data_IF_250249384779
#
_entry.id   IF_250249384779
#
_cell.length_a   1.000
_cell.length_b   1.000
_cell.length_c   1.000
_cell.angle_alpha   90.00
_cell.angle_beta   90.00
_cell.angle_gamma   90.00
#
_symmetry.space_group_name_H-M   'P 1'
#
loop_
_entity.id
_entity.type
_entity.pdbx_description
1 polymer ?
#
# COMPACT_ATOMS: atom_id res chain seq x y z
N UNK A 1 17.54 2.78 24.06
CA UNK A 1 17.41 2.75 22.12
C UNK A 1 16.06 2.59 22.03
N UNK A 2 14.99 2.48 20.38
CA UNK A 2 14.05 1.75 20.09
C UNK A 2 13.83 0.65 20.14
N UNK A 3 12.79 0.01 20.49
CA UNK A 3 12.63 -1.60 20.70
C UNK A 3 11.62 -2.03 19.93
N UNK A 4 11.93 -2.70 19.07
CA UNK A 4 11.03 -3.62 18.01
C UNK A 4 10.71 -5.01 18.42
N UNK A 5 9.36 -5.43 18.46
CA UNK A 5 8.76 -6.10 18.52
C UNK A 5 8.93 -6.99 17.17
N UNK A 6 9.43 -8.44 16.86
CA UNK A 6 9.26 -9.00 15.44
C UNK A 6 8.49 -10.41 15.48
N UNK A 7 6.95 -10.20 15.42
CA UNK A 7 6.30 -11.11 15.87
C UNK A 7 5.23 -12.53 14.88
N UNK A 8 6.19 -12.21 13.38
CA UNK A 8 5.97 -13.40 12.50
C UNK A 8 7.27 -13.83 12.11
N UNK A 9 7.37 -14.98 11.54
CA UNK A 9 8.61 -15.47 11.01
C UNK A 9 9.06 -14.58 9.64
N UNK A 10 10.29 -13.95 9.91
CA UNK A 10 10.75 -13.25 9.08
C UNK A 10 12.17 -13.77 9.20
N UNK A 11 12.87 -13.61 7.70
CA UNK A 11 14.25 -13.75 8.11
C UNK A 11 15.39 -13.15 9.22
N UNK A 12 16.18 -14.06 9.70
CA UNK A 12 17.09 -13.25 10.72
C UNK A 12 18.14 -12.39 10.43
N UNK A 13 18.10 -11.81 8.85
CA UNK A 13 19.01 -10.75 8.47
C UNK A 13 17.91 -9.49 8.26
N UNK A 14 17.15 -9.85 8.85
CA UNK A 14 16.17 -8.69 9.54
C UNK A 14 16.36 -7.92 10.91
N UNK A 15 16.71 -8.85 12.00
CA UNK A 15 17.10 -8.65 13.02
C UNK A 15 18.74 -8.32 13.09
N UNK A 16 19.20 -9.00 12.44
CA UNK A 16 20.66 -8.15 12.48
C UNK A 16 20.98 -6.92 11.79
N UNK A 17 19.75 -6.34 11.07
CA UNK A 17 20.14 -5.13 10.61
C UNK A 17 19.63 -4.20 11.58
N UNK A 18 18.33 -4.46 12.39
CA UNK A 18 18.24 -3.49 13.93
C UNK A 18 19.05 -3.61 14.73
N UNK A 19 19.58 -4.55 14.84
CA UNK A 19 20.78 -4.41 15.53
C UNK A 19 21.99 -3.59 15.48
N UNK A 20 22.30 -3.57 13.91
CA UNK A 20 23.48 -3.06 13.31
C UNK A 20 23.14 -1.56 13.06
N UNK A 21 21.65 -1.13 13.15
CA UNK A 21 21.16 0.27 12.86
C UNK A 21 20.81 0.85 14.27
N UNK A 22 21.26 -0.01 15.53
CA UNK A 22 21.34 1.12 16.98
C UNK A 22 19.32 0.65 16.93
N UNK A 23 18.73 -0.61 16.82
CA UNK A 23 17.70 -0.54 17.25
C UNK A 23 17.82 -1.95 18.50
N UNK A 24 16.92 -2.45 19.03
CA UNK A 24 16.92 -3.40 20.17
C UNK A 24 15.90 -4.23 19.52
N UNK A 25 15.65 -5.15 19.59
CA UNK A 25 14.81 -6.55 18.84
C UNK A 25 14.37 -7.65 19.41
N UNK A 26 13.60 -7.92 19.71
CA UNK A 26 12.83 -9.35 20.35
C UNK A 26 12.08 -10.24 19.15
N UNK A 27 12.97 -11.05 18.83
CA UNK A 27 12.50 -12.01 17.83
C UNK A 27 11.41 -12.75 18.09
N UNK A 28 10.38 -12.76 18.13
CA UNK A 28 9.31 -14.05 18.86
C UNK A 28 8.54 -14.45 17.88
N UNK A 29 8.59 -15.37 16.40
CA UNK A 29 7.93 -15.45 15.45
C UNK A 29 6.79 -16.01 15.51
N UNK A 30 6.49 -16.47 17.04
CA UNK A 30 5.20 -17.61 17.15
C UNK A 30 3.74 -16.32 17.98
N UNK A 31 4.45 -15.52 18.53
CA UNK A 31 3.55 -14.65 19.21
C UNK A 31 2.74 -14.21 18.82
N UNK A 32 2.60 -13.52 17.28
CA UNK A 32 1.57 -13.57 16.26
C UNK A 32 0.10 -14.00 16.35
N UNK A 33 0.35 -15.16 16.97
CA UNK A 33 -0.78 -16.18 16.93
C UNK A 33 -1.18 -16.15 18.41
N UNK A 34 -0.44 -16.03 18.98
CA UNK A 34 -0.99 -15.99 20.55
C UNK A 34 -1.71 -14.36 20.18
N UNK A 35 -2.88 -14.34 20.67
CA UNK A 35 -3.67 -12.94 20.84
C UNK A 35 -3.34 -12.22 21.96
N UNK A 36 -3.55 -12.96 23.02
CA UNK A 36 -3.55 -12.58 24.27
C UNK A 36 -1.84 -12.26 25.52
N UNK A 37 -1.17 -13.09 24.69
CA UNK A 37 0.27 -12.75 25.07
C UNK A 37 1.42 -11.86 24.03
N UNK A 38 0.64 -11.67 22.82
CA UNK A 38 0.97 -10.07 21.97
C UNK A 38 0.40 -9.14 22.86
N UNK A 39 -0.99 -8.90 23.03
CA UNK A 39 -1.38 -7.61 23.98
C UNK A 39 -0.90 -7.92 25.48
N UNK A 40 -0.32 -8.52 25.99
CA UNK A 40 0.12 -8.32 27.61
C UNK A 40 1.63 -7.59 27.06
N UNK A 41 2.59 -7.88 25.62
CA UNK A 41 3.77 -7.64 25.76
C UNK A 41 3.61 -6.07 24.90
N UNK A 42 2.88 -6.03 23.96
CA UNK A 42 3.12 -4.99 22.87
C UNK A 42 2.91 -3.38 23.69
N UNK A 43 3.15 -3.32 24.96
CA UNK A 43 3.30 -1.73 25.57
C UNK A 43 4.41 -1.97 25.43
N UNK A 44 5.14 -2.72 25.34
CA UNK A 44 6.88 -2.30 25.80
C UNK A 44 8.12 -1.91 23.96
N UNK A 45 7.00 -1.68 23.34
CA UNK A 45 7.58 -2.30 22.04
C UNK A 45 7.66 -0.61 21.51
N UNK A 46 8.38 0.09 20.71
CA UNK A 46 8.38 1.14 19.43
C UNK A 46 7.73 0.88 18.22
N UNK A 47 8.18 -0.57 17.95
CA UNK A 47 7.82 -1.03 16.86
C UNK A 47 7.31 -2.42 16.60
N UNK A 48 6.51 -2.73 15.73
CA UNK A 48 6.23 -4.15 15.86
C UNK A 48 6.38 -4.52 13.55
N UNK A 49 7.00 -5.43 13.60
CA UNK A 49 7.56 -5.79 12.44
C UNK A 49 6.64 -7.03 12.29
N UNK A 50 5.43 -7.34 11.53
CA UNK A 50 4.98 -8.40 11.55
C UNK A 50 4.90 -9.31 9.77
N UNK A 51 4.18 -10.15 9.64
CA UNK A 51 4.01 -10.81 8.16
C UNK A 51 2.46 -10.91 8.00
N UNK A 52 1.82 -12.14 7.85
CA UNK A 52 0.36 -12.18 7.43
C UNK A 52 -0.05 -12.73 8.79
N UNK A 53 0.43 -13.53 9.55
CA UNK A 53 0.20 -13.82 11.09
C UNK A 53 -0.72 -13.01 11.89
N UNK A 54 0.46 -12.15 12.25
CA UNK A 54 -0.21 -11.49 13.53
C UNK A 54 -1.23 -10.65 13.09
N UNK A 55 -2.71 -10.48 13.54
CA UNK A 55 -3.41 -9.39 12.93
C UNK A 55 -3.21 -7.67 14.15
N UNK A 56 -3.15 -7.08 13.45
CA UNK A 56 -2.76 -5.83 14.14
C UNK A 56 -4.25 -5.32 13.91
N UNK A 57 -5.03 -5.79 15.08
CA UNK A 57 -6.55 -4.95 15.30
C UNK A 57 -6.61 -3.34 16.37
N UNK A 58 -7.77 -2.90 16.13
CA UNK A 58 -7.85 -1.73 16.92
C UNK A 58 -7.99 -2.09 18.37
N UNK A 59 -8.00 -3.55 18.84
CA UNK A 59 -7.82 -3.95 20.24
C UNK A 59 -6.41 -3.69 20.70
N UNK A 60 -5.74 -4.32 19.47
CA UNK A 60 -3.92 -4.54 19.81
C UNK A 60 -3.50 -2.96 19.57
N UNK A 61 -3.78 -2.05 18.74
CA UNK A 61 -3.46 -1.20 18.81
C UNK A 61 -3.66 -0.11 19.91
N UNK A 62 -4.98 -0.67 20.78
CA UNK A 62 -4.95 0.20 21.70
C UNK A 62 -4.41 -0.23 23.04
N UNK A 63 -3.78 -1.59 23.36
CA UNK A 63 -2.57 -2.35 23.94
C UNK A 63 -1.37 -1.23 24.04
N UNK A 64 -0.95 -0.56 22.76
CA UNK A 64 0.44 -0.62 22.49
C UNK A 64 0.67 0.78 22.56
N UNK A 65 0.89 1.38 23.99
CA UNK A 65 1.07 2.68 24.32
C UNK A 65 2.48 3.20 23.95
N UNK A 66 2.98 2.63 23.40
CA UNK A 66 4.34 3.29 23.12
C UNK A 66 4.96 3.26 21.77
N UNK A 67 4.04 2.37 20.72
CA UNK A 67 4.16 1.72 19.25
C UNK A 67 3.95 2.93 18.88
N UNK A 68 5.35 2.99 17.68
CA UNK A 68 5.18 4.75 16.78
C UNK A 68 5.42 3.85 15.51
N UNK A 69 5.46 2.75 15.00
CA UNK A 69 5.65 2.48 13.86
C UNK A 69 5.12 0.51 13.90
N UNK A 70 4.16 0.17 12.68
CA UNK A 70 4.01 -1.18 12.13
C UNK A 70 4.42 -1.51 10.74
N UNK A 71 5.53 -1.93 10.48
CA UNK A 71 6.06 -2.72 9.43
C UNK A 71 6.06 -4.16 9.12
N UNK A 72 4.88 -3.79 7.95
CA UNK A 72 4.32 -5.27 6.95
C UNK A 72 5.42 -5.80 6.20
N UNK A 73 6.04 -7.36 6.20
CA UNK A 73 7.15 -7.82 5.30
C UNK A 73 6.12 -8.36 4.10
N UNK A 74 5.85 -7.37 3.40
CA UNK A 74 5.46 -7.76 2.03
C UNK A 74 4.05 -6.53 1.43
N UNK A 75 3.64 -7.20 0.78
CA UNK A 75 2.56 -5.60 -0.25
C UNK A 75 1.84 -5.71 0.66
N UNK A 76 0.67 -6.47 0.62
CA UNK A 76 -0.66 -6.37 1.53
C UNK A 76 -0.57 -5.84 2.84
N UNK A 77 -1.75 -5.72 3.13
CA UNK A 77 -1.87 -4.61 4.61
C UNK A 77 -3.16 -5.29 5.04
N UNK A 78 -3.89 -5.57 4.50
CA UNK A 78 -5.05 -6.44 5.17
C UNK A 78 -5.20 -6.37 6.38
N UNK A 79 -4.15 -7.59 7.17
CA UNK A 79 -3.84 -7.59 8.52
C UNK A 79 -3.97 -6.52 9.31
N UNK A 80 -3.91 -5.14 9.21
CA UNK A 80 -3.55 -3.87 9.69
C UNK A 80 -5.09 -3.15 9.31
N UNK A 81 -5.24 -2.50 10.54
CA UNK A 81 -6.46 -2.01 10.86
C UNK A 81 -5.54 -0.28 10.71
N UNK A 82 -5.52 0.16 9.37
CA UNK A 82 -4.72 1.28 9.27
C UNK A 82 -5.63 2.50 9.95
N UNK A 83 -6.91 2.45 9.60
CA UNK A 83 -7.68 3.83 10.37
C UNK A 83 -7.40 3.77 11.53
N UNK A 84 -7.48 2.91 12.87
CA UNK A 84 -6.56 2.81 13.95
C UNK A 84 -5.75 2.95 14.25
N UNK A 85 -4.73 2.43 13.50
CA UNK A 85 -3.22 3.05 13.53
C UNK A 85 -3.37 4.60 13.45
N UNK A 86 -3.65 5.10 12.54
CA UNK A 86 -3.63 6.06 12.09
C UNK A 86 -4.30 7.24 12.99
N UNK A 87 -5.42 7.14 13.53
CA UNK A 87 -6.11 7.87 14.02
C UNK A 87 -4.88 7.94 15.38
N UNK A 88 -4.45 6.80 16.42
CA UNK A 88 -3.28 6.59 17.25
C UNK A 88 -2.11 7.31 16.88
N UNK A 89 -2.00 8.05 16.08
CA UNK A 89 -0.88 8.49 15.08
C UNK A 89 0.21 7.68 15.05
N UNK A 90 -0.08 6.03 14.54
CA UNK A 90 1.45 4.88 14.54
C UNK A 90 1.11 4.95 12.67
N UNK A 91 2.40 4.75 12.57
CA UNK A 91 3.30 4.72 11.03
C UNK A 91 2.80 3.76 10.81
N UNK A 92 2.14 2.98 9.60
CA UNK A 92 1.99 1.92 9.02
C UNK A 92 2.90 1.65 7.56
N UNK A 93 3.85 1.10 7.72
CA UNK A 93 4.45 0.60 6.54
C UNK A 93 4.67 -0.90 6.10
N UNK A 94 4.61 -0.98 4.51
CA UNK A 94 4.60 -2.04 3.58
C UNK A 94 6.02 -2.71 2.67
N UNK A 95 6.34 -2.94 2.28
CA UNK A 95 7.56 -3.54 1.53
C UNK A 95 6.95 -3.60 0.12
N UNK A 96 6.82 -2.72 -0.65
CA UNK A 96 6.27 -2.30 -2.08
C UNK A 96 7.06 -3.14 -3.44
N UNK A 97 8.12 -3.50 -3.08
CA UNK A 97 8.94 -3.85 -4.37
C UNK A 97 9.52 -5.38 -3.67
N UNK A 98 9.72 -5.72 -2.51
CA UNK A 98 10.46 -6.63 -1.92
C UNK A 98 10.00 -8.10 -2.88
N UNK A 99 8.55 -8.20 -3.38
CA UNK A 99 8.10 -9.41 -3.82
C UNK A 99 7.18 -9.02 -5.00
N UNK A 100 7.66 -8.03 -5.97
CA UNK A 100 7.41 -7.82 -7.16
C UNK A 100 7.39 -8.70 -8.05
N UNK A 101 8.99 -9.41 -8.50
CA UNK A 101 8.94 -10.14 -9.28
C UNK A 101 8.51 -11.38 -9.37
N UNK A 102 8.73 -11.92 -8.16
CA UNK A 102 8.14 -13.55 -7.26
C UNK A 102 6.90 -13.57 -7.30
N UNK A 103 5.87 -12.09 -7.32
CA UNK A 103 4.75 -12.38 -7.60
C UNK A 103 4.01 -12.35 -9.14
N UNK A 104 4.94 -11.93 -9.76
CA UNK A 104 4.76 -11.60 -11.13
C UNK A 104 5.08 -12.99 -11.97
N UNK A 105 6.30 -13.59 -10.91
CA UNK A 105 6.93 -14.99 -11.98
C UNK A 105 5.83 -16.45 -11.53
N UNK A 106 5.12 -15.85 -10.25
CA UNK A 106 3.75 -17.08 -9.93
C UNK A 106 2.68 -16.31 -10.86
N UNK A 107 2.66 -15.23 -11.19
CA UNK A 107 1.43 -15.31 -11.88
C UNK A 107 1.69 -15.92 -13.57
N UNK A 108 2.53 -15.73 -14.11
CA UNK A 108 3.13 -16.24 -15.48
C UNK A 108 3.24 -17.69 -15.23
N UNK A 109 3.37 -18.59 -13.82
CA UNK A 109 3.52 -20.23 -13.66
C UNK A 109 2.35 -20.42 -13.84
N UNK A 110 1.75 -19.97 -13.35
CA UNK A 110 -0.12 -19.90 -13.12
C UNK A 110 -1.25 -20.37 -15.13
N UNK A 111 -0.18 -19.16 -15.70
CA UNK A 111 -0.31 -18.80 -16.68
C UNK A 111 -0.28 -20.00 -17.84
N UNK A 112 0.83 -20.47 -17.50
CA UNK A 112 1.99 -21.62 -18.18
C UNK A 112 0.52 -23.21 -17.40
N UNK A 113 0.89 -23.04 -16.18
CA UNK A 113 0.14 -24.50 -15.37
C UNK A 113 -1.32 -24.44 -16.51
N UNK A 114 -1.92 -23.16 -16.51
CA UNK A 114 -3.68 -23.62 -17.11
C UNK A 114 -3.38 -23.72 -18.80
N UNK A 115 -2.72 -23.07 -19.17
CA UNK A 115 -1.85 -23.35 -20.73
C UNK A 115 -2.04 -24.45 -21.52
N UNK A 116 -1.16 -25.48 -20.23
CA UNK A 116 -0.92 -26.88 -20.65
C UNK A 116 -0.93 -28.04 -19.92
N UNK A 117 -2.40 -27.50 -18.70
CA UNK A 117 -2.92 -28.54 -17.97
C UNK A 117 -1.66 -29.22 -17.22
N UNK A 118 -1.20 -28.75 -16.49
CA UNK A 118 0.08 -29.15 -15.80
C UNK A 118 0.12 -29.82 -14.82
N UNK A 119 -0.98 -29.64 -13.37
CA UNK A 119 -0.93 -30.50 -12.09
C UNK A 119 -2.07 -31.39 -12.52
N UNK A 120 -3.13 -31.71 -13.73
CA UNK A 120 -3.72 -32.88 -13.96
C UNK A 120 -2.60 -33.71 -14.60
N UNK A 121 -2.10 -33.48 -15.56
CA UNK A 121 -1.31 -34.25 -16.50
C UNK A 121 -0.09 -34.87 -15.61
N UNK A 122 0.48 -33.87 -14.50
CA UNK A 122 1.60 -34.68 -13.98
C UNK A 122 0.79 -35.88 -13.27
N UNK A 123 -0.37 -35.24 -12.22
CA UNK A 123 -1.41 -36.55 -11.62
C UNK A 123 -1.47 -37.68 -12.56
N UNK A 124 -2.12 -37.94 -13.56
CA UNK A 124 -2.30 -38.43 -14.18
C UNK A 124 -1.13 -39.75 -14.55
N UNK A 125 -0.05 -38.53 -14.83
CA UNK A 125 1.73 -39.40 -15.40
C UNK A 125 2.21 -40.20 -13.93
N UNK A 126 2.19 -39.58 -12.93
CA UNK A 126 2.77 -40.06 -11.23
C UNK A 126 1.61 -41.07 -11.14
N UNK A 127 0.47 -41.48 -11.65
CA UNK A 127 -0.32 -42.35 -11.26
C UNK A 127 -0.21 -43.64 -12.40
N UNK A 128 0.87 -43.25 -13.19
CA UNK A 128 1.42 -44.59 -14.04
C UNK A 128 0.51 -44.70 -14.99
N UNK A 129 -0.56 -43.77 -15.46
CA UNK A 129 -1.14 -43.53 -16.73
C UNK A 129 -0.56 -42.85 -18.00
N UNK A 130 -0.92 -43.29 -19.52
CA UNK A 130 -0.28 -42.22 -20.54
C UNK A 130 -1.58 -41.65 -21.58
N UNK A 131 -2.15 -40.49 -20.67
CA UNK A 131 -3.19 -40.49 -21.05
C UNK A 131 -3.18 -39.36 -22.35
N UNK A 132 -1.93 -39.35 -23.18
CA UNK A 132 -1.92 -38.15 -24.38
C UNK A 132 -2.55 -37.92 -24.87
N UNK A 133 -3.85 -38.21 -25.45
CA UNK A 133 -5.02 -37.96 -26.10
C UNK A 133 -6.00 -36.96 -25.28
N UNK A 134 -5.92 -37.18 -24.03
CA UNK A 134 -6.49 -36.28 -22.56
C UNK A 134 -6.58 -34.92 -23.03
N UNK A 135 -4.97 -34.68 -22.48
CA UNK A 135 -4.58 -33.25 -22.51
C UNK A 135 -4.44 -32.32 -24.15
N UNK A 136 -5.03 -31.39 -24.07
CA UNK A 136 -4.65 -30.46 -25.66
C UNK A 136 -4.72 -28.88 -24.70
N UNK A 137 -3.08 -28.59 -24.34
CA UNK A 137 -3.34 -27.83 -24.42
C UNK A 137 -3.11 -25.98 -25.50
N UNK A 138 -3.04 -24.94 -24.87
CA UNK A 138 -3.08 -24.05 -25.69
C UNK A 138 -1.82 -23.15 -25.86
N UNK A 139 -1.48 -22.75 -27.23
CA UNK A 139 -0.46 -21.65 -27.52
C UNK A 139 -0.78 -19.93 -26.75
N UNK A 140 0.47 -19.92 -25.77
CA UNK A 140 0.42 -18.54 -25.79
C UNK A 140 0.65 -17.45 -26.81
N UNK A 141 1.61 -17.70 -27.36
CA UNK A 141 2.46 -16.83 -28.47
C UNK A 141 1.00 -16.30 -29.66
N UNK A 142 1.41 -15.22 -29.71
CA UNK A 142 0.65 -14.34 -30.34
C UNK A 142 -0.90 -14.32 -30.23
N UNK A 143 -0.92 -14.72 -28.38
CA UNK A 143 -2.41 -14.84 -28.46
C UNK A 143 -2.59 -13.16 -27.42
N UNK A 144 -3.57 -12.65 -26.81
CA UNK A 144 -3.77 -11.60 -26.41
C UNK A 144 -3.77 -11.81 -24.73
N UNK A 145 -3.24 -10.77 -23.62
CA UNK A 145 -2.72 -10.54 -22.52
C UNK A 145 -3.41 -9.79 -22.05
N UNK A 146 -4.65 -9.85 -21.39
CA UNK A 146 -5.23 -8.48 -20.64
C UNK A 146 -4.52 -8.04 -19.16
N UNK A 147 -3.40 -7.18 -18.71
CA UNK A 147 -2.93 -6.75 -17.37
C UNK A 147 -4.42 -6.27 -17.10
N UNK A 148 -4.76 -6.55 -15.68
CA UNK A 148 -5.68 -5.39 -15.05
C UNK A 148 -5.35 -4.95 -14.17
N UNK A 149 -4.73 -3.71 -14.43
CA UNK A 149 -3.38 -3.31 -12.68
C UNK A 149 -2.20 -3.49 -13.35
N UNK A 150 -1.87 -2.03 -13.34
CA UNK A 150 -0.06 -2.19 -14.57
C UNK A 150 0.41 -1.58 -13.25
N UNK A 151 0.94 -1.68 -12.53
CA UNK A 151 1.57 -1.29 -11.13
C UNK A 151 2.98 -1.91 -10.54
N UNK A 152 3.61 -1.93 -9.78
CA UNK A 152 4.88 -3.04 -9.67
C UNK A 152 4.85 -4.14 -10.03
N UNK A 153 4.00 -5.34 -9.99
CA UNK A 153 3.74 -6.37 -10.62
C UNK A 153 2.95 -6.78 -11.89
N UNK A 154 2.32 -6.04 -11.63
CA UNK A 154 1.37 -5.56 -13.58
C UNK A 154 2.17 -5.34 -14.72
N UNK A 155 2.93 -4.13 -14.26
CA UNK A 155 4.45 -4.16 -14.98
C UNK A 155 5.38 -4.53 -15.57
N UNK A 156 5.47 -5.75 -14.66
CA UNK A 156 6.93 -6.89 -14.78
C UNK A 156 5.95 -8.02 -15.85
N UNK A 157 4.48 -8.55 -15.13
CA UNK A 157 4.00 -9.01 -15.91
C UNK A 157 3.39 -9.02 -17.46
N UNK A 158 3.60 -7.54 -17.69
CA UNK A 158 3.43 -7.19 -19.23
C UNK A 158 4.87 -7.35 -19.73
N UNK A 159 5.31 -6.89 -19.10
CA UNK A 159 6.88 -7.15 -20.11
C UNK A 159 7.41 -8.60 -20.26
N UNK A 160 6.86 -9.39 -19.54
CA UNK A 160 7.52 -11.04 -19.98
C UNK A 160 6.40 -11.35 -20.87
N UNK A 161 4.98 -10.94 -21.05
CA UNK A 161 3.71 -11.34 -21.83
C UNK A 161 4.25 -10.91 -23.22
N UNK A 162 4.79 -9.67 -23.53
CA UNK A 162 5.57 -8.91 -24.52
C UNK A 162 6.85 -9.89 -25.01
N UNK A 163 7.35 -10.39 -24.12
CA UNK A 163 8.88 -11.51 -23.96
C UNK A 163 8.59 -12.41 -24.56
N UNK A 164 7.33 -13.02 -24.20
CA UNK A 164 6.64 -14.42 -24.52
C UNK A 164 5.90 -14.21 -26.19
N UNK A 165 5.79 -12.77 -26.58
CA UNK A 165 5.34 -12.90 -27.92
C UNK A 165 4.06 -13.20 -27.96
N UNK A 166 3.76 -12.12 -26.73
CA UNK A 166 1.72 -12.03 -26.47
C UNK A 166 1.26 -10.78 -27.08
N UNK A 167 0.36 -10.17 -27.38
CA UNK A 167 -0.47 -9.03 -27.40
C UNK A 167 -0.75 -8.72 -26.15
N UNK A 168 0.03 -7.59 -25.40
CA UNK A 168 -0.20 -7.51 -24.06
C UNK A 168 -1.34 -6.14 -24.35
N UNK A 169 -2.21 -6.04 -23.73
CA UNK A 169 -3.73 -4.76 -23.40
C UNK A 169 -2.87 -4.79 -22.00
N UNK A 170 -3.53 -3.24 -21.29
CA UNK A 170 -3.63 -3.03 -20.02
C UNK A 170 -5.00 -2.24 -19.61
N UNK A 171 -5.00 -2.45 -18.84
CA UNK A 171 -6.53 -1.68 -17.70
C UNK A 171 -5.81 -1.14 -16.77
N UNK A 172 -5.42 0.44 -16.25
CA UNK A 172 -5.08 1.16 -14.94
C UNK A 172 -5.09 2.44 -15.31
N UNK A 173 -6.29 3.28 -14.28
CA UNK A 173 -6.52 4.45 -14.18
C UNK A 173 -5.30 5.57 -14.21
N UNK A 174 -3.99 4.94 -13.58
CA UNK A 174 -2.96 5.42 -13.49
C UNK A 174 -1.60 5.29 -14.24
N UNK A 175 -1.71 4.68 -14.93
CA UNK A 175 -0.70 4.49 -15.99
C UNK A 175 -0.79 5.42 -17.44
N UNK A 176 0.38 5.77 -17.06
CA UNK A 176 0.41 7.52 -18.62
C UNK A 176 0.80 6.41 -19.72
N UNK A 177 0.20 6.79 -20.84
CA UNK A 177 0.60 6.77 -22.04
C UNK A 177 1.95 6.24 -22.42
N UNK A 178 2.81 7.23 -22.21
CA UNK A 178 4.18 7.27 -22.06
C UNK A 178 4.89 5.81 -21.50
N UNK A 179 4.42 5.37 -20.58
CA UNK A 179 4.95 4.82 -19.34
C UNK A 179 4.37 3.26 -20.52
N UNK A 180 2.97 3.12 -20.84
CA UNK A 180 2.47 1.78 -21.83
C UNK A 180 3.52 1.52 -23.14
N UNK A 181 3.72 3.13 -23.73
CA UNK A 181 4.64 3.01 -24.82
C UNK A 181 6.14 2.25 -24.43
N UNK A 182 6.19 3.02 -22.97
CA UNK A 182 7.74 2.45 -22.50
C UNK A 182 7.95 0.33 -21.91
N UNK A 183 6.52 0.01 -21.79
CA UNK A 183 6.47 -1.41 -21.77
C UNK A 183 6.11 -2.04 -22.84
N UNK A 184 5.80 -1.61 -24.12
CA UNK A 184 5.61 -2.16 -25.27
C UNK A 184 4.08 -2.60 -25.19
N UNK A 185 2.75 -2.08 -24.34
CA UNK A 185 1.80 -2.20 -24.19
C UNK A 185 0.59 -1.30 -24.51
N UNK A 186 -0.67 -1.90 -24.82
CA UNK A 186 -1.48 -1.07 -25.32
C UNK A 186 -2.13 -0.52 -24.13
N UNK A 187 -2.48 0.08 -24.13
CA UNK A 187 -3.34 0.75 -22.61
C UNK A 187 -4.50 1.06 -23.25
N UNK A 188 -5.57 0.51 -23.11
CA UNK A 188 -6.76 0.27 -22.71
C UNK A 188 -7.87 0.70 -21.55
N UNK A 189 -9.64 0.79 -22.13
CA UNK A 189 -10.21 1.00 -21.17
C UNK A 189 -10.88 -0.94 -20.71
N UNK A 190 -11.27 -0.92 -19.41
CA UNK A 190 -11.18 -2.30 -19.17
C UNK A 190 -12.67 -3.20 -20.00
N UNK A 191 -13.67 -2.59 -20.39
CA UNK A 191 -14.45 -3.05 -21.21
C UNK A 191 -13.67 -3.59 -22.54
N UNK A 192 -13.08 -2.82 -23.36
CA UNK A 192 -12.20 -3.13 -24.17
C UNK A 192 -11.05 -4.31 -23.84
N UNK A 193 -10.41 -4.07 -22.76
CA UNK A 193 -9.16 -5.51 -22.04
C UNK A 193 -10.55 -6.58 -22.39
N UNK A 194 -11.63 -6.30 -22.10
CA UNK A 194 -12.16 -8.02 -22.03
C UNK A 194 -13.13 -8.55 -22.91
N UNK A 195 -13.07 -7.44 -23.90
CA UNK A 195 -13.28 -8.18 -25.73
C UNK A 195 -12.03 -8.61 -26.46
N UNK A 196 -10.53 -8.20 -26.09
CA UNK A 196 -9.46 -8.50 -26.73
C UNK A 196 -8.90 -9.54 -26.22
N UNK A 197 -8.90 -9.95 -24.49
CA UNK A 197 -7.99 -11.11 -24.26
C UNK A 197 -8.38 -12.04 -24.13
N UNK A 198 -7.31 -13.10 -24.34
CA UNK A 198 -7.71 -14.43 -24.31
C UNK A 198 -7.20 -15.31 -22.71
N UNK A 199 -6.31 -14.16 -22.36
CA UNK A 199 -5.98 -14.75 -20.65
C UNK A 199 -5.65 -13.10 -20.35
N UNK A 200 -6.39 -13.34 -18.97
CA UNK A 200 -6.59 -11.79 -17.86
C UNK A 200 -6.02 -12.32 -16.45
N UNK A 201 -4.95 -11.53 -16.58
CA UNK A 201 -4.41 -11.72 -15.28
C UNK A 201 -4.61 -10.48 -13.97
N UNK A 202 -4.69 -10.28 -12.52
CA UNK A 202 -5.27 -9.24 -12.44
C UNK A 202 -4.09 -9.10 -11.27
N UNK A 203 -3.93 -7.84 -10.81
CA UNK A 203 -2.61 -7.10 -10.06
C UNK A 203 -3.50 -5.79 -9.25
N UNK A 204 -4.44 -5.37 -8.87
CA UNK A 204 -5.00 -4.48 -8.35
C UNK A 204 -4.97 -4.82 -6.85
N UNK A 205 -5.19 -3.43 -6.25
CA UNK A 205 -5.17 -4.13 -4.81
C UNK A 205 -7.06 -4.01 -4.63
N UNK A 206 -7.31 -4.37 -2.99
CA UNK A 206 -8.68 -4.69 -3.00
C UNK A 206 -9.48 -3.67 -2.44
N UNK A 207 -10.05 -2.77 -3.25
CA UNK A 207 -10.96 -1.68 -2.80
C UNK A 207 -12.25 -1.87 -2.93
N UNK A 208 -13.21 -0.78 -2.80
CA UNK A 208 -14.44 -0.37 -3.01
C UNK A 208 -15.11 -0.88 -4.84
N UNK A 209 -13.71 -0.02 -5.11
CA UNK A 209 -14.00 -0.14 -6.95
C UNK A 209 -13.98 -1.04 -7.53
N UNK A 210 -12.66 -2.14 -6.90
CA UNK A 210 -11.72 -3.40 -7.02
C UNK A 210 -12.43 -4.76 -6.72
N UNK A 211 -13.17 -4.53 -6.11
CA UNK A 211 -14.20 -5.81 -5.14
C UNK A 211 -15.17 -6.08 -6.17
N UNK A 212 -14.93 -7.70 -6.89
CA UNK A 212 -15.65 -8.04 -7.88
C UNK A 212 -15.42 -7.36 -9.53
N UNK A 213 -14.44 -6.76 -9.37
CA UNK A 213 -14.00 -6.21 -11.08
C UNK A 213 -14.00 -7.23 -11.76
N UNK A 214 -14.08 -8.77 -11.64
CA UNK A 214 -14.69 -9.86 -12.86
C UNK A 214 -15.76 -10.55 -11.64
N UNK A 215 -16.82 -10.20 -12.53
CA UNK A 215 -18.17 -10.45 -12.15
C UNK A 215 -19.28 -11.15 -13.24
N UNK A 216 -20.08 -11.59 -13.13
CA UNK A 216 -21.04 -12.51 -14.13
C UNK A 216 -21.72 -11.36 -15.59
N UNK A 217 -21.46 -9.72 -15.17
CA UNK A 217 -21.60 -8.79 -16.27
C UNK A 217 -19.92 -8.82 -17.15
N UNK A 218 -18.97 -8.59 -16.08
CA UNK A 218 -17.52 -8.41 -16.77
C UNK A 218 -17.21 -9.82 -17.49
N UNK A 219 -17.88 -11.03 -17.17
CA UNK A 219 -17.43 -12.51 -17.77
C UNK A 219 -17.94 -12.91 -18.78
N UNK A 220 -19.48 -11.76 -18.95
CA UNK A 220 -20.28 -12.42 -20.35
C UNK A 220 -19.27 -11.58 -21.46
N UNK A 221 -19.01 -10.56 -21.24
CA UNK A 221 -17.95 -9.62 -22.26
C UNK A 221 -17.07 -10.04 -22.66
N UNK A 222 -16.27 -11.15 -22.23
CA UNK A 222 -14.83 -12.12 -22.46
C UNK A 222 -15.16 -12.70 -23.40
N UNK A 223 -13.55 -13.11 -24.62
CA UNK A 223 -13.89 -14.40 -25.40
C UNK A 223 -14.24 -15.35 -24.60
N UNK A 224 -14.81 -16.45 -25.67
CA UNK A 224 -15.15 -17.68 -25.12
C UNK A 224 -13.63 -18.76 -25.01
N UNK A 225 -13.68 -19.52 -24.01
CA UNK A 225 -12.31 -19.91 -23.63
C UNK A 225 -10.98 -19.04 -22.94
N UNK A 226 -11.47 -17.93 -22.70
CA UNK A 226 -10.74 -16.90 -22.09
C UNK A 226 -9.99 -17.93 -20.80
N UNK A 227 -8.51 -17.26 -20.20
CA UNK A 227 -8.24 -18.33 -18.91
C UNK A 227 -7.79 -17.30 -18.04
N UNK A 228 -8.44 -16.90 -16.54
CA UNK A 228 -8.12 -16.12 -15.80
C UNK A 228 -7.31 -16.19 -14.56
N UNK A 229 -5.98 -15.51 -13.97
CA UNK A 229 -5.63 -15.52 -13.02
C UNK A 229 -5.58 -14.74 -12.36
N UNK A 230 -5.64 -14.73 -11.00
CA UNK A 230 -5.54 -13.93 -9.68
C UNK A 230 -4.79 -14.21 -8.95
N UNK A 231 -3.40 -13.54 -8.55
CA UNK A 231 -2.53 -13.51 -8.05
C UNK A 231 -2.20 -12.49 -7.23
N UNK A 232 -3.30 -11.61 -6.97
CA UNK A 232 -3.53 -10.25 -6.26
C UNK A 232 -4.29 -10.31 -4.93
N UNK A 233 -5.65 -10.10 -5.07
CA UNK A 233 -6.46 -10.27 -3.59
C UNK A 233 -7.31 -11.14 -3.92
N UNK A 234 -8.14 -11.95 -3.18
CA UNK A 234 -9.66 -12.69 -2.54
C UNK A 234 -10.11 -11.55 -2.61
N UNK A 235 -11.64 -12.05 -3.66
CA UNK A 235 -12.59 -11.08 -3.53
C UNK A 235 -12.71 -10.14 -5.02
N UNK A 236 -10.98 -9.98 -5.60
CA UNK A 236 -11.23 -9.28 -6.39
C UNK A 236 -12.19 -9.71 -7.77
N UNK A 237 -12.10 -11.48 -7.87
CA UNK A 237 -12.99 -12.49 -8.92
C UNK A 237 -14.58 -12.68 -7.60
N UNK A 238 -15.72 -12.29 -8.01
CA UNK A 238 -16.77 -12.90 -7.18
C UNK A 238 -16.95 -15.06 -7.88
N UNK A 239 -16.31 -15.03 -6.73
CA UNK A 239 -16.01 -16.97 -6.64
C UNK A 239 -16.91 -17.58 -7.35
N UNK A 240 -18.49 -17.33 -7.35
CA UNK A 240 -19.84 -18.21 -7.63
C UNK A 240 -19.78 -17.97 -8.97
N UNK A 241 -19.81 -16.53 -9.50
CA UNK A 241 -19.55 -16.28 -11.07
C UNK A 241 -18.61 -16.95 -11.63
N UNK A 242 -17.10 -16.66 -11.41
CA UNK A 242 -16.28 -17.59 -12.20
C UNK A 242 -16.65 -19.24 -11.87
N UNK A 243 -17.30 -19.89 -10.96
CA UNK A 243 -17.45 -21.08 -10.83
C UNK A 243 -18.51 -21.80 -12.09
N UNK A 244 -19.60 -20.94 -12.34
CA UNK A 244 -20.43 -20.84 -13.04
C UNK A 244 -20.26 -20.88 -14.60
N UNK A 245 -19.00 -19.77 -15.18
CA UNK A 245 -18.44 -19.61 -16.03
C UNK A 245 -17.71 -20.19 -16.39
N UNK A 246 -17.11 -21.18 -15.78
CA UNK A 246 -15.75 -22.68 -15.80
C UNK A 246 -16.71 -23.80 -15.90
N UNK A 247 -18.16 -24.11 -15.39
CA UNK A 247 -18.96 -25.26 -15.45
C UNK A 247 -19.90 -24.83 -17.43
N UNK A 248 -19.69 -23.65 -17.35
CA UNK A 248 -20.69 -23.55 -18.31
C UNK A 248 -19.65 -23.27 -20.64
N UNK A 249 -18.57 -23.45 -19.45
CA UNK A 249 -17.00 -23.59 -20.54
C UNK A 249 -16.65 -22.14 -21.11
N UNK A 250 -17.67 -21.26 -21.07
CA UNK A 250 -17.31 -19.70 -20.80
C UNK A 250 -15.75 -18.92 -20.52
N UNK A 251 -15.25 -19.78 -19.61
CA UNK A 251 -14.45 -19.64 -19.07
C UNK A 251 -13.37 -20.57 -18.84
N UNK A 252 -12.31 -20.72 -20.01
CA UNK A 252 -11.41 -21.87 -20.17
C UNK A 252 -11.07 -22.73 -19.08
N UNK A 253 -10.43 -21.85 -17.99
CA UNK A 253 -9.86 -22.14 -16.86
C UNK A 253 -9.37 -20.94 -16.32
N UNK A 254 -8.95 -21.53 -14.74
CA UNK A 254 -8.73 -20.11 -13.95
C UNK A 254 -7.61 -20.62 -13.25
N UNK A 255 -6.51 -19.47 -12.92
CA UNK A 255 -5.45 -19.87 -11.78
C UNK A 255 -5.44 -19.14 -11.07
N UNK A 256 -5.52 -19.87 -9.46
CA UNK A 256 -5.94 -18.93 -8.27
C UNK A 256 -4.98 -19.29 -7.03
N UNK A 257 -4.18 -17.69 -6.64
CA UNK A 257 -3.44 -18.23 -5.97
C UNK A 257 -4.44 -17.23 -4.67
N UNK A 258 -4.98 -16.66 -4.25
CA UNK A 258 -5.87 -15.56 -3.71
C UNK A 258 -7.62 -16.20 -3.60
N UNK A 259 -7.91 -16.33 -2.66
CA UNK A 259 -9.19 -16.60 -1.67
C UNK A 259 -9.80 -15.35 -1.33
N UNK A 260 -11.21 -15.57 -1.44
CA UNK A 260 -12.21 -14.32 -0.69
C UNK A 260 -11.78 -14.87 0.79
N UNK A 261 -11.58 -15.73 1.49
CA UNK A 261 -11.88 -16.64 2.69
C UNK A 261 -10.21 -17.68 2.45
N UNK A 262 -9.85 -16.86 3.50
CA UNK A 262 -8.28 -17.42 4.03
C UNK A 262 -8.33 -17.90 5.43
N UNK A 263 -7.50 -18.87 5.57
CA UNK A 263 -7.42 -20.21 4.76
C UNK A 263 -8.44 -20.51 4.19
N UNK A 264 -8.07 -20.99 2.98
CA UNK A 264 -9.20 -21.67 2.35
C UNK A 264 -9.07 -23.14 2.12
N UNK A 265 -9.89 -23.78 2.72
CA UNK A 265 -10.16 -24.91 3.08
C UNK A 265 -11.30 -25.61 2.30
N UNK A 266 -12.17 -25.05 2.31
CA UNK A 266 -13.36 -25.32 1.17
C UNK A 266 -14.09 -24.31 0.39
N UNK A 267 -13.05 -24.12 -0.35
CA UNK A 267 -13.69 -23.46 -1.74
C UNK A 267 -14.26 -24.47 -3.11
N UNK A 268 -15.66 -23.49 -3.50
CA UNK A 268 -16.17 -23.97 -4.70
C UNK A 268 -15.82 -24.05 -5.84
N UNK A 269 -14.39 -23.55 -5.92
CA UNK A 269 -13.04 -24.00 -7.09
C UNK A 269 -12.32 -24.89 -7.20
N UNK A 270 -12.67 -25.63 -5.75
CA UNK A 270 -11.98 -26.79 -5.94
C UNK A 270 -12.24 -28.34 -6.27
N UNK A 271 -11.53 -29.01 -7.01
CA UNK A 271 -12.07 -29.99 -7.73
C UNK A 271 -12.51 -30.42 -9.06
N UNK A 272 -12.39 -28.97 -10.12
CA UNK A 272 -12.67 -27.98 -11.13
C UNK A 272 -11.74 -29.14 -11.80
N UNK A 273 -11.77 -29.59 -13.54
CA UNK A 273 -10.73 -30.21 -13.86
C UNK A 273 -10.03 -28.79 -14.60
N UNK A 274 -10.55 -27.57 -14.74
CA UNK A 274 -9.83 -26.59 -15.38
C UNK A 274 -9.23 -25.40 -14.53
N UNK A 275 -9.53 -25.86 -13.43
CA UNK A 275 -8.44 -24.70 -12.24
C UNK A 275 -7.10 -25.44 -11.58
N UNK A 276 -6.34 -24.61 -11.33
CA UNK A 276 -5.01 -24.17 -11.04
C UNK A 276 -5.26 -23.75 -9.49
N UNK A 277 -5.22 -23.97 -8.54
CA UNK A 277 -5.19 -23.34 -7.53
C UNK A 277 -3.98 -23.59 -6.19
N UNK A 278 -3.44 -22.16 -5.73
CA UNK A 278 -1.76 -22.97 -4.67
C UNK A 278 -2.36 -21.87 -3.78
N UNK A 279 -1.84 -22.48 -2.55
CA UNK A 279 -1.90 -21.64 -1.08
C UNK A 279 -1.78 -20.38 -0.90
N UNK A 280 -1.68 -19.28 -1.63
CA UNK A 280 -1.07 -17.79 -1.65
C UNK A 280 0.28 -17.98 -1.29
N UNK A 281 0.95 -18.28 -2.62
CA UNK A 281 2.66 -18.79 -2.46
C UNK A 281 2.66 -17.44 -3.73
N UNK A 282 2.29 -16.50 -4.32
CA UNK A 282 3.18 -15.48 -4.58
C UNK A 282 3.72 -14.92 -4.27
N UNK A 283 4.64 -14.58 -2.70
CA UNK A 283 5.60 -14.26 -2.22
C UNK A 283 6.55 -15.25 -1.41
N UNK A 284 6.70 -16.76 -2.11
CA UNK A 284 7.02 -17.62 -0.91
C UNK A 284 8.48 -18.39 -1.81
N UNK A 285 9.10 -17.45 -1.95
CA UNK A 285 10.69 -17.72 -2.06
C UNK A 285 11.44 -16.98 -1.07
N UNK A 286 12.44 -17.71 -1.17
CA UNK A 286 13.74 -17.49 -0.28
C UNK A 286 14.00 -16.30 -1.15
N UNK A 287 14.45 -15.22 -2.09
CA UNK A 287 14.51 -14.23 -2.27
C UNK A 287 13.99 -13.04 -1.95
N UNK A 288 11.75 -13.32 -2.01
CA UNK A 288 10.99 -13.00 -1.95
C UNK A 288 11.12 -12.76 -0.01
N UNK A 289 11.48 -13.47 0.45
CA UNK A 289 11.55 -13.19 2.08
C UNK A 289 12.51 -12.69 2.56
N UNK A 290 13.82 -12.52 1.71
CA UNK A 290 15.14 -11.91 1.96
C UNK A 290 14.32 -10.03 2.21
N UNK A 291 14.39 -10.17 0.93
CA UNK A 291 14.00 -8.62 0.13
C UNK A 291 12.61 -8.04 1.31
N UNK A 292 12.14 -8.83 1.55
CA UNK A 292 10.84 -8.10 2.52
C UNK A 292 11.58 -7.81 3.89
N UNK A 293 12.19 -9.09 3.69
CA UNK A 293 12.89 -8.75 5.32
C UNK A 293 13.89 -7.47 5.15
N UNK A 294 14.83 -7.76 5.07
CA UNK A 294 15.63 -6.27 4.40
C UNK A 294 14.96 -4.79 4.26
N UNK A 295 13.67 -4.48 3.33
CA UNK A 295 13.28 -3.61 3.64
C UNK A 295 12.84 -3.05 4.70
N UNK A 296 11.98 -4.09 5.03
CA UNK A 296 10.94 -3.73 6.21
C UNK A 296 12.07 -3.05 7.53
N UNK A 297 13.11 -4.07 7.96
CA UNK A 297 14.23 -3.81 8.64
C UNK A 297 14.62 -2.51 7.94
N UNK A 298 15.52 -2.07 7.21
CA UNK A 298 15.52 -0.85 7.07
C UNK A 298 15.11 0.39 7.20
N UNK A 299 13.76 0.33 6.59
CA UNK A 299 12.78 1.62 6.95
C UNK A 299 12.28 1.94 8.11
N UNK A 300 12.21 0.71 9.08
CA UNK A 300 12.03 0.62 10.42
C UNK A 300 12.39 1.68 11.35
N UNK A 301 13.98 0.99 10.69
CA UNK A 301 15.02 1.42 11.51
C UNK A 301 15.51 3.04 11.30
N UNK A 302 15.48 3.13 9.65
CA UNK A 302 15.23 4.69 9.62
C UNK A 302 14.80 5.71 10.32
N UNK A 303 13.27 5.38 10.12
CA UNK A 303 12.30 6.12 11.33
C UNK A 303 12.47 6.38 12.48
N UNK A 304 12.88 5.06 13.50
CA UNK A 304 12.99 4.81 14.72
C UNK A 304 14.35 5.50 15.09
N UNK A 305 15.07 5.84 14.59
CA UNK A 305 16.46 6.41 14.52
C UNK A 305 16.59 7.85 14.19
N UNK A 306 16.04 7.91 12.71
CA UNK A 306 16.76 9.53 12.02
C UNK A 306 15.13 9.70 11.85
N UNK A 307 14.25 9.30 12.03
CA UNK A 307 12.96 10.46 11.80
C UNK A 307 12.11 10.05 9.92
N UNK A 308 13.12 9.68 9.13
CA UNK A 308 12.98 9.19 7.78
C UNK A 308 12.08 8.30 7.80
N UNK A 309 10.97 8.99 6.84
CA UNK A 309 9.90 7.67 6.46
C UNK A 309 9.51 7.36 4.98
N UNK A 310 9.66 6.30 4.99
CA UNK A 310 9.47 5.57 3.42
C UNK A 310 8.43 4.28 3.72
N UNK A 311 8.44 3.95 2.16
CA UNK A 311 7.18 3.53 1.81
C UNK A 311 5.71 3.42 2.95
N UNK A 312 5.26 4.37 3.71
CA UNK A 312 4.41 4.93 4.74
C UNK A 312 2.98 4.94 4.17
N UNK A 313 1.97 4.02 4.18
CA UNK A 313 0.59 3.90 3.35
C UNK A 313 -0.01 5.07 4.12
N UNK A 314 0.02 5.28 5.31
CA UNK A 314 -0.87 6.33 6.47
C UNK A 314 -0.15 7.97 6.73
N UNK A 315 0.84 8.01 5.92
CA UNK A 315 1.34 8.99 5.49
C UNK A 315 2.14 9.46 4.92
N UNK A 316 2.59 11.32 4.60
CA UNK A 316 3.76 11.46 3.71
C UNK A 316 5.08 11.06 3.43
N UNK A 317 5.68 10.14 2.36
CA UNK A 317 7.02 9.71 2.96
C UNK A 317 7.74 11.21 2.40
N UNK A 318 8.76 10.80 3.44
CA UNK A 318 9.94 11.81 4.21
C UNK A 318 11.07 11.28 3.90
N UNK A 319 12.40 11.38 2.33
CA UNK A 319 13.60 11.24 2.05
C UNK A 319 14.49 11.26 3.57
N UNK A 320 15.45 10.68 3.18
CA UNK A 320 16.58 11.27 4.12
C UNK A 320 17.05 12.17 3.78
N UNK A 321 17.23 12.28 2.55
CA UNK A 321 17.69 13.60 2.12
C UNK A 321 17.27 15.11 2.14
N UNK A 322 15.64 15.18 2.63
CA UNK A 322 14.60 15.65 2.96
C UNK A 322 14.51 16.31 4.18
N UNK A 323 14.62 15.13 5.18
CA UNK A 323 14.30 15.31 6.32
C UNK A 323 15.41 16.04 7.55
N UNK A 324 16.29 16.34 6.92
CA UNK A 324 16.96 17.52 7.33
C UNK A 324 17.09 19.08 7.17
N UNK A 325 16.51 19.15 5.72
CA UNK A 325 16.05 20.37 5.18
C UNK A 325 14.83 20.66 5.62
N UNK A 326 13.55 19.83 5.63
CA UNK A 326 12.06 19.86 5.68
C UNK A 326 12.01 19.82 7.86
N UNK A 327 12.45 19.17 8.46
CA UNK A 327 12.59 19.06 9.99
C UNK A 327 12.85 20.75 10.29
N UNK A 328 13.16 22.01 10.33
CA UNK A 328 12.95 23.30 10.59
C UNK A 328 11.79 24.11 10.34
N UNK A 329 11.04 23.19 9.04
CA UNK A 329 10.07 24.07 8.38
C UNK A 329 8.75 23.25 8.85
N UNK A 330 9.06 21.83 9.60
CA UNK A 330 7.84 20.62 10.48
C UNK A 330 7.81 21.66 11.75
N UNK A 331 8.67 22.42 12.30
CA UNK A 331 8.76 22.54 13.22
C UNK A 331 8.13 24.14 13.11
N UNK A 332 8.42 24.92 12.23
CA UNK A 332 7.79 26.26 11.79
C UNK A 332 6.05 26.18 11.94
N UNK A 333 5.81 24.99 10.92
CA UNK A 333 4.46 24.46 10.49
C UNK A 333 3.88 23.89 11.88
N UNK A 334 4.08 23.14 12.98
CA UNK A 334 3.63 23.13 14.13
C UNK A 334 3.30 24.10 15.00
N UNK A 335 4.64 24.97 14.95
CA UNK A 335 4.69 26.17 16.09
C UNK A 335 3.28 27.37 15.40
N UNK A 336 3.20 27.25 13.85
CA UNK A 336 2.42 28.03 13.09
C UNK A 336 0.46 27.83 14.01
N UNK A 337 0.86 26.19 13.70
CA UNK A 337 -0.86 25.33 14.55
C UNK A 337 -1.13 25.46 15.38
N UNK A 338 0.05 25.52 16.09
CA UNK A 338 -0.26 25.36 17.67
C UNK A 338 -0.58 26.64 18.23
N UNK A 339 0.27 27.81 17.48
CA UNK A 339 -0.20 29.18 18.14
C UNK A 339 -1.79 29.44 17.87
N UNK A 340 -2.41 29.46 16.32
CA UNK A 340 -3.69 29.48 15.93
C UNK A 340 -4.49 28.71 16.85
N UNK A 341 -4.28 27.34 17.03
CA UNK A 341 -4.59 26.33 17.69
C UNK A 341 -5.49 26.63 18.96
N UNK A 342 -4.02 27.59 19.67
CA UNK A 342 -4.93 27.91 21.80
C UNK A 342 -5.03 29.07 21.51
N UNK A 343 -5.14 29.87 20.49
CA UNK A 343 -5.87 31.07 20.42
C UNK A 343 -7.52 31.22 20.02
N UNK A 344 -7.77 29.73 19.26
CA UNK A 344 -8.93 29.62 18.55
C UNK A 344 -9.60 28.82 19.50
N UNK A 345 -10.92 29.05 19.95
CA UNK A 345 -12.14 28.86 20.73
C UNK A 345 -13.03 28.28 19.66
N UNK A 346 -13.23 28.92 19.00
CA UNK A 346 -15.01 28.79 17.94
C UNK A 346 -14.69 27.17 17.20
N UNK A 347 -15.76 26.57 16.91
CA UNK A 347 -15.86 25.34 15.67
C UNK A 347 -14.80 26.00 14.46
N UNK A 348 -13.50 25.46 14.06
CA UNK A 348 -12.77 25.87 12.67
C UNK A 348 -13.90 25.20 11.77
N UNK A 349 -13.77 25.90 10.60
CA UNK A 349 -14.93 25.49 9.38
C UNK A 349 -13.71 25.17 8.20
N UNK A 350 -12.67 26.44 8.16
CA UNK A 350 -11.84 26.12 7.07
C UNK A 350 -10.16 26.54 7.41
N UNK A 351 -9.31 25.95 6.98
CA UNK A 351 -8.00 25.89 7.54
C UNK A 351 -7.54 25.85 5.80
N UNK A 352 -6.68 27.28 5.53
CA UNK A 352 -5.98 27.27 4.29
C UNK A 352 -4.65 27.93 4.63
N UNK A 353 -3.80 26.61 3.93
CA UNK A 353 -2.01 27.11 4.27
C UNK A 353 -1.69 27.40 2.86
N UNK A 354 -0.70 28.85 2.62
CA UNK A 354 0.00 29.00 1.71
C UNK A 354 1.22 28.73 2.15
N UNK A 355 1.77 28.42 1.34
CA UNK A 355 3.45 27.71 0.54
C UNK A 355 3.85 29.16 0.04
N UNK A 356 5.09 29.85 0.00
CA UNK A 356 5.68 30.32 -0.58
C UNK A 356 7.05 30.34 -1.02
N UNK A 357 7.51 30.62 -2.22
CA UNK A 357 8.84 30.68 -2.77
C UNK A 357 9.18 29.52 -2.33
N UNK A 358 10.54 29.52 -2.01
CA UNK A 358 11.47 27.73 -1.47
C UNK A 358 10.36 26.88 -0.92
N UNK A 359 9.40 27.49 -0.10
CA UNK A 359 8.38 26.12 1.01
C UNK A 359 7.78 25.81 -0.11
N UNK A 360 7.15 26.18 -1.37
CA UNK A 360 6.03 25.55 -2.26
C UNK A 360 6.59 24.45 -3.06
N UNK A 361 7.87 24.57 -2.89
CA UNK A 361 8.78 23.05 -3.80
C UNK A 361 9.08 22.44 -2.86
N UNK A 362 8.83 22.30 -1.55
CA UNK A 362 9.30 21.71 -0.69
C UNK A 362 8.10 20.32 -0.46
N UNK A 363 8.35 19.22 0.40
CA UNK A 363 7.25 18.16 0.51
C UNK A 363 6.13 18.76 1.61
N UNK A 364 4.85 19.33 0.85
CA UNK A 364 4.01 20.63 1.65
C UNK A 364 2.89 19.45 2.24
N UNK A 365 2.65 18.19 1.60
CA UNK A 365 1.68 17.27 2.49
C UNK A 365 2.39 17.33 3.66
N UNK A 366 3.88 17.01 4.30
CA UNK A 366 4.32 16.75 4.94
C UNK A 366 3.67 18.15 6.13
N UNK A 367 4.24 19.32 5.89
CA UNK A 367 3.87 20.39 6.08
C UNK A 367 2.84 20.67 6.62
N UNK A 368 1.82 20.35 6.06
CA UNK A 368 0.48 20.60 5.70
C UNK A 368 -0.05 19.81 7.52
N UNK A 369 0.75 18.59 7.29
CA UNK A 369 0.02 17.49 8.49
C UNK A 369 0.64 18.38 9.67
N UNK A 370 2.09 18.56 9.78
CA UNK A 370 2.35 19.29 11.04
C UNK A 370 2.15 20.50 10.92
N UNK A 371 1.24 21.07 10.32
CA UNK A 371 0.57 22.44 10.77
C UNK A 371 -1.00 22.16 11.02
N UNK A 372 -1.33 20.86 10.77
CA UNK A 372 -2.59 20.56 11.52
C UNK A 372 -2.51 19.88 12.62
N UNK A 373 -1.75 19.26 12.95
CA UNK A 373 -0.96 18.45 14.15
C UNK A 373 -0.75 19.84 15.26
N UNK A 374 -0.15 20.91 14.88
CA UNK A 374 0.15 22.06 15.75
C UNK A 374 -1.14 22.42 16.04
N UNK A 375 -2.10 22.52 15.06
CA UNK A 375 -3.69 23.55 15.04
C UNK A 375 -4.53 22.84 16.08
N UNK A 376 -4.47 21.34 15.76
CA UNK A 376 -5.57 20.68 16.77
C UNK A 376 -4.99 20.49 18.16
N UNK A 377 -3.89 20.34 17.98
CA UNK A 377 -2.90 19.83 19.78
C UNK A 377 -3.73 20.31 21.16
N UNK A 378 -3.85 21.28 20.86
CA UNK A 378 -4.73 22.20 21.83
C UNK A 378 -6.28 21.55 22.59
N UNK A 379 -6.92 21.12 21.76
CA UNK A 379 -7.84 20.47 21.83
C UNK A 379 -8.11 19.16 22.40
N UNK A 380 -7.07 18.11 21.38
CA UNK A 380 -6.73 16.96 21.32
C UNK A 380 -5.68 16.33 22.04
N UNK A 381 -5.22 15.60 23.07
CA UNK A 381 -4.56 15.29 23.37
C UNK A 381 -3.89 14.13 22.39
N UNK A 382 -2.73 13.76 22.52
CA UNK A 382 -1.82 12.78 21.60
C UNK A 382 -1.76 12.94 20.36
N UNK A 383 -2.51 13.90 19.12
CA UNK A 383 -2.51 13.95 17.84
C UNK A 383 -1.00 14.26 17.31
N UNK A 384 -0.77 14.47 16.07
CA UNK A 384 0.56 14.02 15.83
C UNK A 384 0.55 13.90 13.86
N UNK A 385 1.12 13.85 13.60
CA UNK A 385 1.29 14.03 11.55
C UNK A 385 0.32 13.42 11.20
N UNK A 386 0.05 12.11 11.57
CA UNK A 386 -0.46 10.88 10.70
C UNK A 386 -2.11 11.08 11.42
N UNK A 387 -2.51 11.35 12.81
CA UNK A 387 -3.69 11.56 13.14
C UNK A 387 -4.32 12.68 12.67
N UNK A 388 -3.01 13.68 12.69
CA UNK A 388 -4.23 15.14 11.88
C UNK A 388 -5.42 15.40 11.43
N UNK A 389 -4.83 14.90 10.25
CA UNK A 389 -5.31 15.07 8.77
C UNK A 389 -7.13 14.08 8.95
N UNK A 390 -6.73 13.04 9.43
CA UNK A 390 -7.76 12.32 9.91
C UNK A 390 -8.75 12.83 10.69
N UNK A 391 -8.82 13.36 11.88
CA UNK A 391 -9.23 14.23 13.23
C UNK A 391 -9.88 15.31 12.10
N UNK A 392 -9.13 15.96 11.58
CA UNK A 392 -9.75 17.55 10.94
C UNK A 392 -10.89 17.02 9.87
N UNK A 393 -10.38 15.66 8.82
CA UNK A 393 -11.56 15.77 8.23
C UNK A 393 -13.01 15.14 8.44
N UNK A 394 -12.57 14.39 9.70
CA UNK A 394 -13.52 14.26 10.57
C UNK A 394 -14.56 14.98 11.30
N UNK A 395 -13.66 15.87 11.80
CA UNK A 395 -14.59 17.30 12.47
C UNK A 395 -14.94 18.22 11.19
N UNK A 396 -15.48 17.92 9.98
CA UNK A 396 -16.13 18.62 8.84
C UNK A 396 -15.33 19.90 8.32
N UNK A 397 -13.73 19.87 8.85
CA UNK A 397 -12.95 20.86 8.36
C UNK A 397 -12.50 20.80 7.26
N UNK A 398 -12.51 22.30 6.14
CA UNK A 398 -12.30 22.14 5.20
C UNK A 398 -10.51 22.73 4.84
N UNK A 399 -9.78 21.69 4.34
CA UNK A 399 -8.33 22.24 4.25
C UNK A 399 -8.21 22.69 2.85
N UNK A 400 -7.28 23.95 2.53
CA UNK A 400 -7.12 24.15 1.02
C UNK A 400 -5.55 24.71 1.41
N UNK A 401 -4.96 24.39 0.23
CA UNK A 401 -3.68 24.36 -0.15
C UNK A 401 -3.38 25.35 -1.21
N UNK A 402 -2.25 26.07 -0.97
CA UNK A 402 -2.20 27.36 -2.17
C UNK A 402 -0.87 27.11 -1.99
N UNK A 403 -0.60 26.91 -3.14
CA UNK A 403 1.30 27.14 -4.16
C UNK A 403 1.58 28.43 -4.21
N UNK A 404 3.03 29.21 -3.76
CA UNK A 404 3.10 30.24 -5.28
C UNK A 404 4.38 30.60 -4.98
N UNK A 405 4.81 31.14 -6.29
CA UNK A 405 6.12 31.62 -6.61
C UNK A 405 6.69 32.96 -5.64
N UNK A 406 7.56 32.83 -5.66
CA UNK A 406 8.57 33.60 -4.56
C UNK A 406 8.13 35.11 -4.74
N UNK A 407 7.28 35.74 -3.45
CA UNK A 407 6.53 36.73 -3.20
C UNK A 407 7.55 37.79 -1.87
N UNK A 408 7.30 38.63 -2.19
CA UNK A 408 8.35 39.76 -1.35
C UNK A 408 9.43 39.54 -1.04
N UNK A 409 9.92 39.40 0.57
CA UNK A 409 11.55 39.68 1.07
C UNK A 409 11.80 38.78 1.37
N UNK A 410 11.41 37.52 1.42
CA UNK A 410 11.52 35.93 2.17
C UNK A 410 11.73 35.17 1.16
N UNK A 411 12.91 34.20 1.50
CA UNK A 411 12.99 33.30 0.26
C UNK A 411 12.26 32.32 0.43
N UNK A 412 11.18 31.52 1.58
CA UNK A 412 9.86 31.45 1.57
C UNK A 412 9.19 31.49 3.31
N UNK A 413 7.68 31.34 2.87
CA UNK A 413 7.85 31.23 3.98
C UNK A 413 6.27 30.41 3.78
N UNK A 414 5.53 30.32 5.51
CA UNK A 414 4.49 29.37 5.32
C UNK A 414 3.39 30.72 6.44
N UNK A 415 2.23 30.27 5.29
CA UNK A 415 1.01 31.29 6.14
C UNK A 415 -0.04 30.38 5.92
N UNK A 416 -0.69 30.48 7.49
CA UNK A 416 -1.54 29.72 8.37
C UNK A 416 -2.77 30.86 8.26
N UNK A 417 -4.16 30.61 7.80
CA UNK A 417 -5.16 31.25 7.75
C UNK A 417 -6.13 30.16 7.86
N UNK A 418 -6.88 30.52 9.80
CA UNK A 418 -8.11 29.82 10.03
C UNK A 418 -9.13 30.44 10.25
N UNK A 419 -10.27 29.61 9.17
CA UNK A 419 -11.71 30.83 9.32
C UNK A 419 -12.62 29.95 10.08
N UNK A 420 -13.20 30.82 10.71
CA UNK A 420 -14.52 29.97 11.94
C UNK A 420 -15.73 30.78 11.39
N UNK A 421 -16.46 30.17 12.06
CA UNK A 421 -18.07 31.31 12.12
C UNK A 421 -18.19 33.18 11.60
N UNK A 422 -17.38 33.27 13.01
CA UNK A 422 -17.04 34.87 13.32
C UNK A 422 -15.87 35.36 13.78
N UNK A 423 -14.88 34.28 13.26
CA UNK A 423 -13.41 35.42 12.63
C UNK A 423 -12.70 34.15 11.93
N UNK A 424 -11.66 35.48 11.24
CA UNK A 424 -10.62 35.13 10.15
C UNK A 424 -9.60 35.35 10.97
N UNK A 425 -8.32 34.39 10.82
CA UNK A 425 -7.15 34.85 11.24
C UNK A 425 -6.33 34.07 10.85
N UNK A 426 -5.19 35.24 10.34
CA UNK A 426 -4.16 34.95 9.71
C UNK A 426 -2.62 35.22 10.39
N UNK A 427 -1.64 33.75 10.01
CA UNK A 427 -0.44 34.14 10.63
C UNK A 427 1.02 33.80 9.72
N UNK A 428 1.92 34.07 9.25
CA UNK A 428 3.00 33.61 8.43
C UNK A 428 4.41 34.03 9.81
N UNK A 429 5.43 32.74 9.38
CA UNK A 429 6.20 32.44 9.33
C UNK A 429 7.11 31.90 8.79
N UNK A 430 8.41 32.00 9.08
CA UNK A 430 9.66 31.31 8.04
C UNK A 430 10.51 31.07 9.33
N UNK A 431 12.02 30.36 8.31
CA UNK A 431 13.03 29.59 8.80
C UNK A 431 14.42 30.56 8.47
N UNK A 432 15.21 30.93 8.91
CA UNK A 432 16.54 31.20 8.63
C UNK A 432 17.46 30.56 8.80
N UNK A 433 18.73 31.05 8.18
CA UNK A 433 19.58 29.83 8.21
C UNK A 433 20.05 29.23 9.37
N UNK A 434 19.96 29.92 10.72
CA UNK A 434 19.83 29.51 12.18
C UNK A 434 18.88 28.29 12.19
N UNK A 435 18.34 27.59 11.11
CA UNK A 435 17.07 27.12 11.20
C UNK A 435 16.24 26.78 12.24
N UNK A 436 15.65 28.33 12.71
CA UNK A 436 15.06 28.95 14.28
C UNK A 436 13.61 28.97 13.31
N UNK A 437 12.41 29.04 13.72
CA UNK A 437 11.18 29.33 13.16
C UNK A 437 10.77 30.42 13.75
N UNK A 438 10.55 32.08 13.07
CA UNK A 438 10.11 33.23 13.62
C UNK A 438 8.38 33.49 12.46
N UNK A 439 8.04 34.16 13.81
CA UNK A 439 6.87 34.54 12.69
C UNK A 439 7.10 35.89 12.69
N UNK A 440 6.70 36.12 11.40
CA UNK A 440 7.11 37.20 9.99
C UNK A 440 6.02 38.15 10.32
N UNK A 441 4.43 37.54 10.55
CA UNK A 441 3.31 38.55 10.09
C UNK A 441 2.22 38.08 11.46
N UNK A 442 0.91 38.50 12.22
CA UNK A 442 0.33 38.34 12.90
C UNK A 442 -1.10 39.16 12.62
N UNK A 443 -2.00 38.32 12.39
CA UNK A 443 -3.42 39.39 11.65
C UNK A 443 -2.86 40.64 10.85
N UNK A 444 -1.75 40.60 9.94
CA UNK A 444 -1.59 41.47 9.13
C UNK A 444 -0.57 42.36 9.34
N UNK A 445 -0.03 42.15 10.96
CA UNK A 445 0.83 43.21 11.53
C UNK A 445 1.94 42.41 11.43
N UNK A 446 3.38 43.34 10.63
CA UNK A 446 4.92 42.62 10.44
C UNK A 446 5.50 42.50 11.41
#
# INVERSE_FOLDING_TARGET
MPRVLVSDKLSPTAVQIFKDRGVDVDYLPEVGKDKEKLLEIISQYDGLAIRSATKVTEKLLGAATNLKVVGRAGIGVDNVDIPAASRRGIIVMNTPFGNSITTAEHAVALMFALARQLPEANASTQAGKWEKNRFMGVEITGKTLGVIGCGNIGSIVATRGVGLKMHVVAFDPFLSDSRAEELGVDKVELDELFLRSDFITLHTPMTDKTRGIINAEAISKMKDGVRIINCARGGLIVEADLVAALKSGKVGGAGIDVFEVEPATESPLFGLENVVCTPHLGASTEEAQENVALQVAEQMSDYLIKGAVSNAINMPAITAEEAPRLKPFVKLAEVLGAFVGQVTEDPIKEVEILFDGQTATMNTRALISATLAGLIRPQVSDVNMVSAPIMVKERGIIVAEVKRDKSGVFDGYIKLTVKTEHRTRAIAGTCFSDGKPRFIQIKGIN
#
